data_IF_187446653730
#
_entry.id   IF_187446653730
#
_cell.length_a   1.000
_cell.length_b   1.000
_cell.length_c   1.000
_cell.angle_alpha   90.00
_cell.angle_beta   90.00
_cell.angle_gamma   90.00
#
_symmetry.space_group_name_H-M   'P 1'
#
loop_
_entity.id
_entity.type
_entity.pdbx_description
1 polymer ?
#
# COMPACT_ATOMS: atom_id res chain seq x y z
N UNK A 1 6.13 -23.32 8.27
CA UNK A 1 6.08 -22.04 8.20
C UNK A 1 5.28 -21.54 8.03
N UNK A 2 4.38 -20.40 8.14
CA UNK A 2 3.51 -19.58 7.59
C UNK A 2 4.26 -18.74 6.26
N UNK A 3 3.42 -18.36 5.59
CA UNK A 3 3.89 -17.53 4.22
C UNK A 3 3.68 -16.32 4.72
N UNK A 4 4.51 -15.50 4.77
CA UNK A 4 4.72 -14.34 5.07
C UNK A 4 3.80 -13.49 3.90
N UNK A 5 3.23 -12.23 4.70
CA UNK A 5 2.22 -11.43 4.27
C UNK A 5 3.08 -9.92 4.67
N UNK A 6 3.36 -8.97 2.84
CA UNK A 6 3.49 -7.44 3.08
C UNK A 6 2.53 -6.91 2.37
N UNK A 7 1.65 -6.04 2.60
CA UNK A 7 1.27 -4.90 2.20
C UNK A 7 1.93 -3.62 1.97
N UNK A 8 1.24 -3.34 0.56
CA UNK A 8 2.48 -1.80 0.20
C UNK A 8 1.21 -0.88 -0.43
N UNK A 9 1.19 0.39 0.07
CA UNK A 9 0.23 1.35 -0.22
C UNK A 9 1.14 2.04 -1.52
N UNK A 10 0.80 2.56 -2.49
CA UNK A 10 1.22 3.33 -3.82
C UNK A 10 1.98 1.80 -4.19
N UNK A 11 1.53 0.81 -4.78
CA UNK A 11 2.26 -0.54 -5.18
C UNK A 11 1.92 -0.55 -6.34
N UNK A 12 1.48 0.50 -7.30
CA UNK A 12 1.44 0.48 -8.63
C UNK A 12 2.53 1.12 -9.54
N UNK A 13 3.24 1.60 -8.93
CA UNK A 13 4.29 2.32 -9.44
C UNK A 13 5.25 2.61 -8.85
N UNK A 14 6.63 2.50 -9.54
CA UNK A 14 7.81 3.89 -8.81
C UNK A 14 8.31 2.24 -7.84
N UNK A 15 8.78 2.67 -6.67
CA UNK A 15 9.39 2.06 -5.81
C UNK A 15 8.43 1.34 -5.13
N UNK A 16 7.02 1.46 -4.96
CA UNK A 16 6.05 0.22 -4.22
C UNK A 16 5.78 -0.70 -5.30
N UNK A 17 5.89 -0.42 -6.45
CA UNK A 17 6.10 -1.70 -7.23
C UNK A 17 7.22 -2.68 -7.64
N UNK A 18 8.40 -2.02 -7.69
CA UNK A 18 9.76 -2.77 -7.74
C UNK A 18 9.75 -3.83 -6.77
N UNK A 19 9.19 -2.87 -5.20
CA UNK A 19 9.17 -3.33 -3.78
C UNK A 19 8.36 -4.84 -4.17
N UNK A 20 7.23 -4.89 -4.56
CA UNK A 20 5.98 -5.75 -5.06
C UNK A 20 6.99 -7.14 -5.89
N UNK A 21 7.41 -6.40 -6.82
CA UNK A 21 8.24 -7.37 -7.73
C UNK A 21 9.18 -8.37 -6.74
N UNK A 22 9.81 -8.04 -5.64
CA UNK A 22 11.09 -8.43 -5.34
C UNK A 22 10.65 -9.31 -4.56
N UNK A 23 9.45 -8.76 -3.36
CA UNK A 23 8.99 -10.24 -2.46
C UNK A 23 7.80 -10.75 -3.34
N UNK A 24 7.34 -10.96 -4.70
CA UNK A 24 6.94 -11.81 -4.80
C UNK A 24 8.47 -12.40 -5.83
N UNK A 25 9.23 -12.67 -5.84
CA UNK A 25 10.26 -13.54 -5.99
C UNK A 25 10.91 -14.34 -5.28
N UNK A 26 10.37 -13.64 -3.72
CA UNK A 26 11.01 -14.40 -2.80
C UNK A 26 9.69 -14.78 -1.80
N UNK A 27 8.68 -15.77 -2.63
CA UNK A 27 7.60 -16.48 -2.23
C UNK A 27 6.71 -15.58 -1.21
N UNK A 28 6.47 -14.15 -1.04
CA UNK A 28 5.46 -14.11 -0.09
C UNK A 28 4.60 -13.70 -1.00
N UNK A 29 3.37 -13.32 0.13
CA UNK A 29 2.15 -13.09 -0.40
C UNK A 29 2.21 -10.94 -0.72
N UNK A 30 1.75 -10.70 -1.07
CA UNK A 30 2.02 -9.22 -1.75
C UNK A 30 0.75 -8.96 -1.83
N UNK A 31 0.30 -7.54 -1.24
CA UNK A 31 -0.52 -6.90 -1.52
C UNK A 31 -0.23 -5.63 -1.65
N UNK A 32 -1.04 -4.64 -2.97
CA UNK A 32 -0.69 -3.56 -3.35
C UNK A 32 -1.54 -2.60 -3.46
N UNK A 33 -2.17 -1.44 -2.97
CA UNK A 33 -3.10 -0.76 -3.18
C UNK A 33 -2.69 0.35 -3.55
N UNK A 34 -3.63 1.10 -4.65
CA UNK A 34 -3.66 2.53 -4.73
C UNK A 34 -4.68 3.41 -5.15
N UNK A 35 -5.12 4.31 -5.07
CA UNK A 35 -6.39 4.23 -5.70
C UNK A 35 -7.35 4.78 -7.01
N UNK A 36 -6.11 4.27 -7.85
CA UNK A 36 -6.39 4.55 -9.13
C UNK A 36 -6.30 2.81 -9.72
N UNK A 37 -7.78 2.36 -9.74
CA UNK A 37 -7.90 1.15 -10.36
C UNK A 37 -7.32 0.81 -11.93
N UNK A 38 -6.90 1.74 -12.78
CA UNK A 38 -6.39 1.53 -13.73
C UNK A 38 -4.57 1.43 -13.63
N UNK A 39 -3.83 1.37 -12.66
CA UNK A 39 -2.78 1.40 -12.41
C UNK A 39 -2.79 0.47 -11.88
N UNK A 40 -3.47 -0.30 -10.73
CA UNK A 40 -3.93 -1.50 -10.52
C UNK A 40 -3.81 -2.47 -11.60
N UNK A 41 -4.82 -2.22 -12.18
CA UNK A 41 -4.91 -3.67 -12.95
C UNK A 41 -3.62 -3.43 -14.52
N UNK A 42 -2.76 -2.61 -14.62
CA UNK A 42 -2.17 -2.28 -14.92
C UNK A 42 -0.72 -3.37 -14.50
N UNK A 43 -0.64 -2.78 -13.18
CA UNK A 43 0.60 -3.77 -12.64
C UNK A 43 0.01 -5.09 -12.67
N UNK A 44 -0.58 -5.19 -11.69
CA UNK A 44 -1.35 -6.64 -11.54
C UNK A 44 -0.55 -7.61 -13.47
N UNK A 45 -1.46 -6.91 -14.08
CA UNK A 45 -0.65 -7.78 -15.65
C UNK A 45 0.51 -7.97 -15.44
N UNK A 46 1.39 -6.72 -14.89
CA UNK A 46 3.00 -7.15 -15.28
C UNK A 46 3.39 -7.79 -14.11
N UNK A 47 3.27 -7.81 -13.13
CA UNK A 47 3.71 -8.33 -12.04
C UNK A 47 3.38 -9.95 -11.94
N UNK A 48 2.23 -10.16 -12.36
CA UNK A 48 1.69 -11.95 -12.81
C UNK A 48 2.87 -11.84 -14.17
N UNK A 49 2.96 -11.46 -15.16
CA UNK A 49 3.62 -11.99 -16.38
C UNK A 49 4.95 -12.25 -16.18
N UNK A 50 5.02 -11.21 -15.08
CA UNK A 50 7.02 -11.35 -14.96
C UNK A 50 7.45 -12.18 -13.81
N UNK A 51 6.54 -12.56 -13.06
CA UNK A 51 7.09 -12.97 -11.28
C UNK A 51 6.47 -14.83 -12.02
N UNK A 52 5.08 -14.82 -12.45
CA UNK A 52 4.39 -16.20 -12.65
C UNK A 52 3.90 -16.73 -11.37
N UNK A 53 3.74 -15.44 -10.58
CA UNK A 53 3.26 -16.02 -8.70
C UNK A 53 1.70 -15.76 -8.87
N UNK A 54 0.89 -16.49 -8.33
CA UNK A 54 -0.60 -16.20 -7.65
C UNK A 54 -0.89 -15.55 -6.33
N UNK A 55 0.72 -14.83 -5.92
CA UNK A 55 0.79 -14.95 -4.49
C UNK A 55 0.22 -13.14 -4.23
N UNK A 56 -0.25 -13.05 -5.44
CA UNK A 56 -0.53 -10.94 -5.80
C UNK A 56 -1.52 -10.42 -5.60
N UNK A 57 -2.03 -9.93 -4.74
CA UNK A 57 -2.99 -9.48 -4.41
C UNK A 57 -3.44 -7.73 -4.80
N UNK A 58 -4.65 -7.11 -5.31
CA UNK A 58 -4.34 -6.18 -5.54
C UNK A 58 -5.82 -5.06 -5.27
N UNK A 59 -5.65 -4.08 -4.20
CA UNK A 59 -7.34 -3.40 -3.39
C UNK A 59 -7.24 -2.03 -3.68
N UNK A 60 -8.32 -1.49 -4.37
CA UNK A 60 -8.40 0.01 -4.19
C UNK A 60 -8.58 0.52 -3.33
N UNK A 61 -7.83 1.26 -2.79
CA UNK A 61 -7.77 1.82 -1.63
C UNK A 61 -7.42 3.40 -1.40
N UNK A 62 -8.00 4.08 -1.43
CA UNK A 62 -7.49 6.09 -1.14
C UNK A 62 -7.36 6.20 0.26
N UNK A 63 -6.00 6.54 0.76
CA UNK A 63 -5.21 6.33 2.07
C UNK A 63 -6.03 8.03 2.71
N UNK A 64 -6.31 8.70 1.62
CA UNK A 64 -7.11 9.77 2.43
C UNK A 64 -8.24 9.78 3.12
N UNK A 65 -8.87 8.72 2.93
CA UNK A 65 -10.20 8.08 3.63
C UNK A 65 -9.83 6.70 4.48
N UNK A 66 -10.37 7.24 5.77
CA UNK A 66 -10.05 6.66 6.65
C UNK A 66 -10.72 5.32 7.15
N UNK A 67 -11.80 5.19 6.54
CA UNK A 67 -13.06 3.92 6.51
C UNK A 67 -12.21 3.00 5.12
N UNK A 68 -11.98 3.80 4.01
CA UNK A 68 -10.84 2.76 3.15
C UNK A 68 -9.67 2.10 3.64
N UNK A 69 -9.52 2.28 4.31
CA UNK A 69 -7.93 2.01 4.89
C UNK A 69 -8.69 1.18 6.15
N UNK A 70 -9.67 1.34 6.62
CA UNK A 70 -9.97 0.50 7.46
C UNK A 70 -10.41 -0.81 6.99
N UNK A 71 -11.19 -0.59 6.12
CA UNK A 71 -12.05 -1.98 5.18
C UNK A 71 -10.46 -2.38 4.54
N UNK A 72 -9.55 -2.16 4.24
CA UNK A 72 -8.49 -2.78 3.55
C UNK A 72 -8.04 -3.67 4.36
N UNK A 73 -7.75 -2.93 5.56
CA UNK A 73 -6.97 -3.86 6.56
C UNK A 73 -7.66 -5.01 6.65
N UNK A 74 -9.23 -4.81 7.48
CA UNK A 74 -10.06 -5.73 8.14
C UNK A 74 -10.17 -6.42 6.54
N UNK A 75 -10.11 -6.46 5.41
CA UNK A 75 -10.27 -7.03 4.16
C UNK A 75 -9.22 -8.44 4.32
N UNK A 76 -7.78 -7.27 4.16
CA UNK A 76 -6.32 -8.49 4.06
C UNK A 76 -6.45 -9.28 5.60
N UNK A 77 -6.42 -8.62 6.39
CA UNK A 77 -6.29 -9.51 7.34
C UNK A 77 -7.26 -10.85 7.87
N UNK A 78 -8.83 -10.84 7.22
CA UNK A 78 -9.73 -11.77 7.48
C UNK A 78 -9.55 -12.63 5.71
N UNK A 79 -9.23 -11.95 5.13
CA UNK A 79 -9.25 -13.00 3.43
C UNK A 79 -8.13 -13.77 3.23
N UNK A 80 -6.85 -12.64 3.41
CA UNK A 80 -5.64 -12.95 2.68
C UNK A 80 -4.65 -14.00 4.20
N UNK A 81 -4.74 -12.73 4.81
CA UNK A 81 -3.94 -13.64 6.32
C UNK A 81 -3.32 -12.52 7.06
N UNK A 82 -2.65 -12.54 7.98
CA UNK A 82 -2.05 -11.61 9.16
C UNK A 82 -0.80 -10.86 8.41
N UNK A 83 -0.49 -9.16 8.66
CA UNK A 83 0.20 -8.65 7.66
C UNK A 83 1.51 -8.50 8.19
N UNK A 84 2.24 -9.43 8.23
CA UNK A 84 3.77 -9.27 8.86
C UNK A 84 4.97 -7.96 8.77
N UNK A 85 4.59 -7.02 7.42
CA UNK A 85 4.92 -6.11 7.05
C UNK A 85 4.00 -5.29 6.37
N UNK A 86 3.83 -3.73 7.00
CA UNK A 86 3.31 -2.87 6.20
C UNK A 86 3.97 -1.66 5.42
N UNK A 87 3.93 -1.79 4.29
CA UNK A 87 5.11 -0.42 3.44
C UNK A 87 4.32 0.46 3.20
N UNK A 88 4.25 1.61 4.10
CA UNK A 88 3.58 2.75 3.92
C UNK A 88 4.57 4.09 2.31
N UNK A 89 4.47 3.60 1.00
CA UNK A 89 4.74 3.69 0.46
C UNK A 89 4.10 5.19 -0.69
N UNK A 90 2.88 4.84 -0.27
CA UNK A 90 1.70 6.09 -1.49
C UNK A 90 2.36 7.28 -1.06
N UNK A 91 2.58 8.22 -2.00
CA UNK A 91 2.64 9.91 -1.98
C UNK A 91 2.29 10.34 -3.32
N UNK A 92 1.68 11.24 -2.63
CA UNK A 92 1.74 12.80 -3.98
C UNK A 92 2.44 13.35 -4.20
N UNK A 93 3.39 13.46 -5.44
CA UNK A 93 3.98 15.05 -5.94
C UNK A 93 3.42 15.71 -7.09
N UNK A 94 3.43 16.85 -6.84
CA UNK A 94 2.72 17.95 -7.63
C UNK A 94 3.73 19.24 -7.74
N UNK A 95 4.72 18.70 -8.79
CA UNK A 95 5.87 20.24 -9.07
C UNK A 95 4.95 21.39 -9.09
N UNK A 96 5.13 22.35 -8.94
CA UNK A 96 4.62 23.62 -8.83
C UNK A 96 5.13 24.26 -10.08
N UNK A 97 4.71 23.73 -11.30
CA UNK A 97 5.07 24.38 -12.67
C UNK A 97 5.59 26.11 -12.77
N UNK A 98 4.71 26.64 -12.37
CA UNK A 98 4.66 27.98 -12.44
C UNK A 98 5.22 28.89 -11.08
N UNK A 99 5.97 28.23 -10.38
CA UNK A 99 6.54 28.98 -9.19
C UNK A 99 5.56 29.44 -8.21
N UNK A 100 4.42 29.51 -8.46
CA UNK A 100 3.31 30.04 -7.79
C UNK A 100 2.14 29.52 -6.43
N UNK A 101 2.34 29.74 -5.54
CA UNK A 101 1.62 29.40 -4.07
C UNK A 101 0.02 28.96 -4.44
N UNK A 102 -0.22 27.43 -4.68
CA UNK A 102 -1.67 26.93 -4.68
C UNK A 102 -1.80 26.22 -3.53
N UNK A 103 -2.30 26.96 -2.73
CA UNK A 103 -3.35 26.17 -1.06
C UNK A 103 -3.64 24.61 -1.41
N UNK A 104 -4.57 24.75 -2.76
CA UNK A 104 -5.23 23.39 -3.06
C UNK A 104 -4.06 22.13 -3.20
N UNK A 105 -3.06 22.43 -3.79
CA UNK A 105 -2.02 21.46 -3.72
C UNK A 105 -1.04 21.19 -2.54
N UNK A 106 -0.76 22.25 -1.99
CA UNK A 106 -0.20 21.99 -0.30
C UNK A 106 -1.35 21.02 0.44
N UNK A 107 -2.48 20.97 0.26
CA UNK A 107 -3.55 20.47 1.13
C UNK A 107 -3.73 19.13 0.35
N UNK A 108 -3.14 18.86 -0.82
CA UNK A 108 -2.81 17.09 -1.56
C UNK A 108 -2.06 16.89 -1.06
N UNK A 109 -1.45 17.24 -0.64
CA UNK A 109 -0.04 16.44 -0.72
C UNK A 109 0.10 16.58 0.86
N UNK A 110 -0.20 17.37 1.78
CA UNK A 110 -0.49 17.06 3.54
C UNK A 110 -1.56 15.63 3.57
N UNK A 111 -2.94 15.65 2.72
CA UNK A 111 -3.69 14.97 3.11
C UNK A 111 -3.39 13.20 2.72
N UNK A 112 -2.49 13.33 1.38
CA UNK A 112 -1.65 12.47 0.71
C UNK A 112 -0.66 11.74 2.14
N UNK A 113 0.61 12.33 2.03
CA UNK A 113 1.89 12.50 2.27
C UNK A 113 1.71 12.16 3.70
N UNK A 114 1.00 12.87 4.47
CA UNK A 114 1.20 12.78 6.03
C UNK A 114 -0.22 12.56 6.83
N UNK A 115 -1.47 13.07 6.47
CA UNK A 115 -3.16 12.04 7.01
C UNK A 115 -2.93 10.96 6.47
N UNK A 116 -2.97 10.07 4.92
CA UNK A 116 -3.41 9.04 4.84
C UNK A 116 -2.10 8.35 5.62
N UNK A 117 -0.83 8.17 5.52
CA UNK A 117 -0.05 7.67 6.52
C UNK A 117 -0.11 7.50 8.06
N UNK A 118 -0.79 8.99 8.53
CA UNK A 118 -1.04 8.39 9.74
C UNK A 118 -2.44 7.56 10.05
N UNK A 119 -3.38 7.93 8.73
CA UNK A 119 -4.52 6.77 8.92
C UNK A 119 -4.18 5.14 8.97
N UNK A 120 -3.33 5.37 7.81
CA UNK A 120 -3.09 4.01 7.73
C UNK A 120 -2.12 3.46 9.13
N UNK A 121 -1.31 4.36 10.12
CA UNK A 121 -0.59 3.62 11.07
C UNK A 121 -1.76 3.32 12.15
N UNK A 122 -2.67 4.57 12.22
CA UNK A 122 -3.72 4.31 13.29
C UNK A 122 -4.30 3.00 13.13
N UNK A 123 -4.84 2.78 12.12
CA UNK A 123 -5.88 1.33 11.96
C UNK A 123 -4.84 0.09 11.96
N UNK A 124 -3.86 0.11 11.77
CA UNK A 124 -2.44 -0.65 12.09
C UNK A 124 -2.12 -1.43 13.04
N UNK A 125 -2.15 -0.58 13.86
CA UNK A 125 -1.65 -0.14 15.18
C UNK A 125 -2.55 -1.19 16.18
N UNK A 126 -3.61 -0.93 16.08
CA UNK A 126 -4.67 -1.52 16.78
C UNK A 126 -4.44 -3.56 16.21
N UNK A 127 -4.30 -3.74 15.32
CA UNK A 127 -3.91 -5.29 14.06
C UNK A 127 -2.61 -5.57 14.59
N UNK A 128 -1.48 -5.05 14.95
CA UNK A 128 -0.56 -5.05 15.09
C UNK A 128 0.32 -5.39 16.35
N UNK A 129 -0.27 -4.93 17.09
CA UNK A 129 -0.05 -4.47 19.07
C UNK A 129 0.11 -5.75 19.44
N UNK A 130 -0.48 -6.44 19.55
CA UNK A 130 -0.04 -7.67 20.28
C UNK A 130 -0.09 -9.75 19.55
N UNK A 131 0.92 -8.79 18.01
CA UNK A 131 1.46 -9.90 17.55
C UNK A 131 3.14 -10.21 18.19
N UNK A 132 3.16 -11.74 18.20
CA UNK A 132 4.77 -11.67 18.65
C UNK A 132 5.82 -11.77 17.35
N UNK A 133 4.89 -11.74 16.31
CA UNK A 133 5.74 -11.87 14.85
C UNK A 133 5.66 -10.62 13.89
N UNK A 134 4.92 -9.27 14.17
CA UNK A 134 5.08 -8.28 13.70
C UNK A 134 6.19 -7.90 13.07
N UNK A 135 6.56 -7.67 12.36
CA UNK A 135 7.85 -7.20 11.69
C UNK A 135 7.98 -5.18 11.79
N UNK A 136 6.99 -4.60 10.69
CA UNK A 136 7.49 -4.02 10.24
C UNK A 136 6.33 -2.63 10.21
N UNK A 137 6.28 -1.43 10.05
CA UNK A 137 5.61 -0.48 9.59
C UNK A 137 6.74 0.52 8.97
N UNK A 138 6.41 0.50 8.00
CA UNK A 138 7.51 1.98 7.16
C UNK A 138 7.51 2.73 5.96
#
# INVERSE_FOLDING_TARGET
MSTKIIWITGGSSGIGFATAKYFLNHNWIVIISSSNSDKLKKAKEILINENKSENLYTLKCDITDKNEVKKTILFIENEVGQIDIALLNAAAYSPNKNQEFDINNYELLIDVNLKGTLYCIDALKDTMKNRDNTIAIV
#
